data_IF_437664860608
#
_entry.id   IF_437664860608
#
_cell.length_a   1.000
_cell.length_b   1.000
_cell.length_c   1.000
_cell.angle_alpha   90.00
_cell.angle_beta   90.00
_cell.angle_gamma   90.00
#
_symmetry.space_group_name_H-M   'P 1'
#
loop_
_entity.id
_entity.type
_entity.pdbx_description
1 polymer ?
#
# COMPACT_ATOMS: atom_id res chain seq x y z
N UNK A 1 -22.43 6.52 7.95
CA UNK A 1 -21.88 6.71 9.58
C UNK A 1 -20.38 6.36 9.27
N UNK A 2 -19.89 7.34 9.33
CA UNK A 2 -18.45 6.68 9.63
C UNK A 2 -18.21 5.58 10.75
N UNK A 3 -17.83 4.34 10.12
CA UNK A 3 -17.19 3.18 11.07
C UNK A 3 -16.52 3.80 12.40
N UNK A 4 -15.30 4.13 12.43
CA UNK A 4 -14.36 4.34 12.75
C UNK A 4 -13.67 6.31 13.01
N UNK A 5 -13.78 6.53 14.32
CA UNK A 5 -12.94 7.50 14.68
C UNK A 5 -13.45 9.46 14.01
N UNK A 6 -12.68 10.22 14.08
CA UNK A 6 -12.66 11.52 13.78
C UNK A 6 -12.03 12.21 12.30
N UNK A 7 -12.72 12.95 12.02
CA UNK A 7 -11.58 13.24 10.21
C UNK A 7 -9.91 13.47 10.69
N UNK A 8 -9.61 14.01 12.12
CA UNK A 8 -8.25 14.35 12.27
C UNK A 8 -7.72 12.99 12.66
N UNK A 9 -8.35 11.90 13.41
CA UNK A 9 -7.94 10.82 13.43
C UNK A 9 -7.31 9.91 11.95
N UNK A 10 -8.29 10.28 11.56
CA UNK A 10 -8.61 9.50 10.39
C UNK A 10 -7.10 10.05 9.47
N UNK A 11 -6.93 11.04 9.57
CA UNK A 11 -5.48 11.92 8.92
C UNK A 11 -4.29 11.34 9.54
N UNK A 12 -4.55 11.41 11.03
CA UNK A 12 -3.34 10.60 11.77
C UNK A 12 -3.06 9.69 11.04
N UNK A 13 -4.07 8.56 11.20
CA UNK A 13 -3.90 7.12 10.41
C UNK A 13 -2.82 7.16 9.44
N UNK A 14 -3.26 7.65 8.06
CA UNK A 14 -3.23 8.21 7.01
C UNK A 14 -1.87 9.03 6.98
N UNK A 15 -1.52 9.41 7.93
CA UNK A 15 0.10 9.41 7.83
C UNK A 15 1.05 8.98 8.49
N UNK A 16 0.27 8.10 9.60
CA UNK A 16 1.21 6.75 9.92
C UNK A 16 1.64 5.62 9.02
N UNK A 17 0.70 5.27 8.28
CA UNK A 17 0.78 4.40 7.52
C UNK A 17 1.40 5.26 6.26
N UNK A 18 1.28 5.86 5.43
CA UNK A 18 2.95 6.93 4.82
C UNK A 18 4.12 6.77 5.66
N UNK A 19 4.20 6.94 6.93
CA UNK A 19 5.44 6.87 7.37
C UNK A 19 6.06 5.54 7.51
N UNK A 20 5.57 4.40 7.70
CA UNK A 20 5.74 3.46 7.95
C UNK A 20 6.20 2.49 6.56
N UNK A 21 5.55 2.88 5.50
CA UNK A 21 5.17 2.57 4.28
C UNK A 21 6.82 2.88 3.41
N UNK A 22 7.42 4.13 3.75
CA UNK A 22 8.47 4.45 3.53
C UNK A 22 8.87 3.78 4.16
N UNK A 23 9.26 3.90 5.65
CA UNK A 23 10.07 2.99 6.35
C UNK A 23 10.38 1.56 6.12
N UNK A 24 9.49 0.91 5.59
CA UNK A 24 9.27 -0.18 4.80
C UNK A 24 10.09 -0.21 3.59
N UNK A 25 9.78 0.38 3.07
CA UNK A 25 10.70 0.71 1.46
C UNK A 25 12.14 0.76 1.23
N UNK A 26 12.64 1.51 2.36
CA UNK A 26 13.89 1.95 2.49
C UNK A 26 14.67 1.05 3.26
N UNK A 27 14.12 0.24 3.61
CA UNK A 27 14.86 -1.46 4.53
C UNK A 27 15.85 -2.13 4.13
N UNK A 28 15.10 -2.96 2.69
CA UNK A 28 15.35 -3.98 1.67
C UNK A 28 14.72 -3.88 0.42
N UNK A 29 15.15 -4.21 -0.50
CA UNK A 29 14.66 -4.72 -1.40
C UNK A 29 14.65 -6.06 -1.63
N UNK A 30 13.38 -6.72 -1.88
CA UNK A 30 13.17 -8.21 -1.88
C UNK A 30 13.66 -8.74 -3.32
N UNK A 31 13.96 -9.62 -3.69
CA UNK A 31 14.48 -9.96 -5.24
C UNK A 31 12.53 -10.39 -5.47
N UNK A 32 12.59 -10.63 -7.27
CA UNK A 32 11.52 -10.81 -7.54
C UNK A 32 11.67 -12.42 -8.32
N UNK A 33 10.71 -12.25 -9.36
CA UNK A 33 10.80 -13.67 -10.19
C UNK A 33 11.51 -13.64 -11.52
N UNK A 34 12.19 -12.02 -11.88
CA UNK A 34 12.60 -12.24 -12.97
C UNK A 34 14.64 -12.66 -12.20
N UNK A 35 14.70 -12.61 -10.78
CA UNK A 35 15.77 -13.88 -10.25
C UNK A 35 16.03 -15.00 -10.31
N UNK A 36 16.86 -15.71 -10.46
CA UNK A 36 16.85 -16.95 -10.09
C UNK A 36 17.02 -17.59 -9.06
N UNK A 37 15.96 -19.21 -8.70
CA UNK A 37 15.66 -19.16 -7.66
C UNK A 37 16.89 -19.64 -6.92
N UNK A 38 18.20 -19.87 -6.71
CA UNK A 38 19.36 -19.85 -5.81
C UNK A 38 19.30 -18.29 -5.55
N UNK A 39 19.82 -17.25 -6.65
CA UNK A 39 19.61 -16.09 -5.77
C UNK A 39 18.96 -15.53 -4.93
N UNK A 40 17.21 -15.88 -4.85
CA UNK A 40 16.48 -16.01 -4.27
C UNK A 40 16.36 -16.75 -2.91
N UNK A 41 16.97 -17.75 -3.25
CA UNK A 41 17.13 -18.34 -2.00
C UNK A 41 18.49 -17.82 -0.88
N UNK A 42 19.73 -17.89 -1.41
CA UNK A 42 20.68 -16.94 -1.42
C UNK A 42 20.41 -16.04 -0.37
N UNK A 43 19.74 -15.08 -0.92
CA UNK A 43 19.18 -13.85 -0.58
C UNK A 43 18.22 -13.52 0.88
N UNK A 44 17.21 -14.60 0.80
CA UNK A 44 16.57 -14.82 2.02
C UNK A 44 17.47 -15.24 2.89
N UNK A 45 18.26 -16.47 2.68
CA UNK A 45 19.11 -17.06 3.78
C UNK A 45 20.19 -16.35 4.25
N UNK A 46 20.38 -14.95 4.17
CA UNK A 46 21.28 -13.68 4.03
C UNK A 46 20.53 -12.70 4.93
N UNK A 47 19.45 -12.41 4.82
CA UNK A 47 18.71 -11.20 4.86
C UNK A 47 17.65 -11.61 6.07
N UNK A 48 17.44 -13.10 6.21
CA UNK A 48 16.51 -13.51 7.10
C UNK A 48 15.92 -11.90 8.15
N UNK A 49 16.75 -12.20 9.11
CA UNK A 49 16.08 -11.02 10.06
C UNK A 49 15.14 -9.81 9.89
N UNK A 50 15.93 -9.12 8.68
CA UNK A 50 15.63 -7.54 8.24
C UNK A 50 14.08 -7.90 7.39
N UNK A 51 14.25 -9.05 6.87
CA UNK A 51 12.70 -9.83 6.06
C UNK A 51 11.86 -9.75 7.20
N UNK A 52 11.82 -9.98 7.99
CA UNK A 52 11.05 -10.45 9.37
C UNK A 52 10.58 -8.69 9.97
N UNK A 53 11.79 -7.81 9.82
CA UNK A 53 10.85 -6.73 10.68
C UNK A 53 10.38 -6.15 9.60
N UNK A 54 10.84 -6.14 8.10
CA UNK A 54 9.95 -5.24 7.30
C UNK A 54 8.74 -6.11 6.97
N UNK A 55 8.09 -7.28 7.23
CA UNK A 55 6.96 -7.40 7.22
C UNK A 55 6.16 -7.33 8.74
N UNK A 56 6.94 -6.80 9.84
CA UNK A 56 5.99 -6.40 11.05
C UNK A 56 5.58 -5.01 10.38
N UNK A 57 6.84 -4.40 9.82
CA UNK A 57 6.61 -3.24 9.78
C UNK A 57 5.33 -2.59 8.84
N UNK A 58 5.33 -3.77 7.52
CA UNK A 58 4.82 -4.10 6.75
C UNK A 58 3.23 -4.32 7.09
N UNK A 59 3.03 -4.75 8.01
CA UNK A 59 1.80 -5.37 8.94
C UNK A 59 1.10 -4.22 9.61
N UNK A 60 1.66 -3.44 10.40
CA UNK A 60 1.71 -2.16 11.19
C UNK A 60 1.38 -1.57 9.91
N UNK A 61 2.08 -1.14 8.80
CA UNK A 61 1.43 0.06 7.85
C UNK A 61 0.07 -0.66 7.30
N UNK A 62 -0.49 -1.91 7.06
CA UNK A 62 -1.81 -1.97 6.55
C UNK A 62 -2.77 -2.26 7.34
N UNK A 63 -2.39 -2.19 8.73
CA UNK A 63 -3.15 -1.84 9.89
C UNK A 63 -3.42 -0.12 10.12
N UNK A 64 -2.41 0.53 10.00
CA UNK A 64 -2.49 2.29 9.99
C UNK A 64 -3.65 2.36 8.46
N UNK A 65 -3.54 1.64 7.63
CA UNK A 65 -4.03 1.97 6.21
C UNK A 65 -5.82 1.66 6.05
N UNK A 66 -5.59 0.18 6.72
CA UNK A 66 -7.23 0.05 6.91
C UNK A 66 -8.03 0.76 8.10
N UNK A 67 -7.34 1.27 9.33
CA UNK A 67 -8.15 2.33 9.74
C UNK A 67 -7.88 3.79 9.38
N UNK A 68 -7.41 4.02 8.32
CA UNK A 68 -7.21 5.05 7.82
C UNK A 68 -8.92 4.91 6.91
N UNK A 69 -8.63 3.90 6.42
CA UNK A 69 -9.73 3.75 5.18
C UNK A 69 -10.83 3.65 5.92
N UNK A 70 -10.88 2.88 6.98
CA UNK A 70 -12.62 2.54 7.36
C UNK A 70 -13.24 3.91 8.23
N UNK A 71 -11.84 5.49 8.61
CA UNK A 71 -12.79 6.27 9.02
C UNK A 71 -13.02 7.22 8.15
N UNK A 72 -13.28 6.79 6.77
CA UNK A 72 -13.65 7.69 5.32
C UNK A 72 -14.79 7.35 5.89
N UNK A 73 -15.58 8.39 4.82
CA UNK A 73 -17.73 7.77 4.51
C UNK A 73 -17.69 6.95 3.73
N UNK A 74 -18.18 5.65 4.32
CA UNK A 74 -18.39 4.50 3.85
C UNK A 74 -18.95 4.56 2.51
N UNK A 75 -18.55 3.42 1.40
CA UNK A 75 -18.73 3.74 0.07
C UNK A 75 -18.63 2.30 -0.60
N UNK A 76 -19.80 1.47 -0.85
CA UNK A 76 -19.83 0.05 -1.56
C UNK A 76 -17.91 -0.11 -1.88
N UNK A 77 -17.79 0.67 -3.33
CA UNK A 77 -16.38 0.63 -3.77
C UNK A 77 -15.45 0.97 -3.68
N UNK A 78 -15.59 1.63 -1.87
CA UNK A 78 -14.34 2.11 -1.39
C UNK A 78 -14.05 0.55 -0.36
N UNK A 79 -14.88 0.11 -0.17
CA UNK A 79 -15.06 -1.38 0.96
C UNK A 79 -14.37 -2.41 -0.21
N UNK A 80 -14.86 -2.46 -1.36
CA UNK A 80 -14.49 -3.45 -2.18
C UNK A 80 -12.82 -3.18 -2.68
N UNK A 81 -12.24 -2.33 -2.81
CA UNK A 81 -11.36 -1.68 -2.87
C UNK A 81 -10.45 -1.75 -1.93
N UNK A 82 -10.57 -1.55 -0.52
CA UNK A 82 -10.17 -1.90 0.47
C UNK A 82 -9.78 -3.88 0.68
N UNK A 83 -10.51 -4.20 0.62
CA UNK A 83 -10.62 -5.70 0.83
C UNK A 83 -9.62 -6.17 -0.23
N UNK A 84 -10.05 -5.87 -1.47
CA UNK A 84 -8.61 -6.17 -2.42
C UNK A 84 -7.54 -5.98 -2.28
N UNK A 85 -7.17 -4.89 -1.56
CA UNK A 85 -6.16 -3.96 -1.14
C UNK A 85 -5.27 -4.84 -0.11
N UNK A 86 -6.27 -5.75 1.08
CA UNK A 86 -5.64 -5.83 2.17
C UNK A 86 -5.39 -7.55 2.33
N UNK A 87 -6.29 -8.04 1.21
CA UNK A 87 -6.36 -9.44 0.23
C UNK A 87 -4.53 -9.69 -0.14
N UNK A 88 -4.38 -8.82 -1.10
CA UNK A 88 -3.42 -8.58 -1.61
C UNK A 88 -1.58 -8.66 -1.32
N UNK A 89 -2.01 -7.39 0.42
CA UNK A 89 -0.42 -7.13 0.89
C UNK A 89 -0.64 -8.19 1.81
N UNK A 90 -1.88 -9.07 2.39
CA UNK A 90 -1.29 -9.86 3.04
C UNK A 90 -0.77 -11.07 2.63
N UNK A 91 -1.11 -11.50 1.37
CA UNK A 91 -0.05 -11.93 0.05
C UNK A 91 1.26 -11.68 0.22
N UNK A 92 1.38 -10.75 -0.37
CA UNK A 92 2.99 -9.67 -0.44
C UNK A 92 3.59 -9.75 0.75
N UNK A 93 3.67 -9.95 1.87
CA UNK A 93 3.97 -9.47 3.54
C UNK A 93 4.15 -11.68 3.79
N UNK A 94 3.32 -12.43 3.42
CA UNK A 94 3.10 -13.76 3.68
C UNK A 94 4.30 -14.75 3.10
N UNK A 95 3.85 -14.65 1.68
CA UNK A 95 5.46 -14.98 0.83
C UNK A 95 6.67 -14.90 1.66
N UNK A 96 7.50 -13.52 1.98
CA UNK A 96 8.90 -13.46 2.02
C UNK A 96 8.88 -14.58 3.93
N UNK A 97 7.73 -14.25 4.46
CA UNK A 97 7.60 -14.83 5.96
C UNK A 97 7.89 -16.72 5.34
N UNK A 98 6.91 -17.05 4.67
CA UNK A 98 7.17 -18.44 4.32
C UNK A 98 8.42 -19.01 3.95
N UNK A 99 9.12 -18.25 2.96
CA UNK A 99 10.50 -18.40 2.16
C UNK A 99 11.55 -18.76 3.48
N UNK A 100 11.72 -17.35 4.78
CA UNK A 100 12.42 -17.44 5.51
C UNK A 100 11.98 -18.50 6.60
N UNK A 101 10.92 -18.65 6.78
CA UNK A 101 10.50 -19.75 8.01
C UNK A 101 10.58 -21.04 7.69
N UNK A 102 10.48 -21.43 6.47
CA UNK A 102 10.65 -22.66 6.22
C UNK A 102 11.67 -23.51 4.88
N UNK A 103 12.75 -22.11 5.26
CA UNK A 103 13.88 -22.49 4.40
C UNK A 103 14.18 -23.02 3.04
N UNK A 104 13.35 -22.70 2.31
CA UNK A 104 12.71 -23.32 0.89
C UNK A 104 14.04 -23.24 -0.05
N UNK A 105 13.32 -24.66 -0.74
CA UNK A 105 14.63 -24.71 -1.99
C UNK A 105 15.02 -23.93 -3.13
N UNK A 106 15.10 -23.98 -4.10
CA UNK A 106 15.73 -22.50 -5.00
C UNK A 106 14.07 -22.51 -6.13
N UNK A 107 13.75 -23.70 -6.35
CA UNK A 107 12.77 -23.66 -7.00
C UNK A 107 11.04 -23.44 -6.49
N UNK A 108 11.80 -24.11 -5.16
CA UNK A 108 10.13 -23.66 -4.41
C UNK A 108 10.30 -22.06 -3.91
N UNK A 109 11.21 -21.76 -3.20
CA UNK A 109 11.36 -19.81 -3.31
C UNK A 109 11.28 -19.22 -4.68
N UNK A 110 11.44 -19.61 -5.76
CA UNK A 110 11.12 -19.14 -7.10
C UNK A 110 9.45 -19.38 -7.41
N UNK A 111 9.06 -20.06 -7.13
CA UNK A 111 7.83 -20.48 -7.19
C UNK A 111 6.37 -19.68 -6.45
N UNK A 112 6.88 -19.37 -5.05
CA UNK A 112 6.12 -18.33 -4.24
C UNK A 112 6.80 -16.89 -5.02
N UNK A 113 7.72 -16.50 -4.89
CA UNK A 113 7.83 -15.19 -5.75
C UNK A 113 7.27 -15.11 -6.63
N UNK A 114 6.74 -15.86 -7.57
CA UNK A 114 5.92 -15.69 -9.53
C UNK A 114 4.55 -15.24 -8.38
N UNK A 115 3.86 -16.12 -7.20
CA UNK A 115 2.73 -15.28 -6.54
C UNK A 115 3.00 -14.16 -6.01
N UNK A 116 3.98 -13.90 -5.18
CA UNK A 116 4.12 -12.48 -4.53
C UNK A 116 3.89 -11.31 -5.56
N UNK A 117 4.64 -11.68 -6.73
CA UNK A 117 5.01 -10.78 -7.64
C UNK A 117 3.64 -10.60 -8.80
N UNK A 118 2.65 -11.58 -8.53
CA UNK A 118 1.11 -11.27 -9.22
C UNK A 118 0.55 -10.91 -8.47
N UNK A 119 0.51 -10.99 -6.44
CA UNK A 119 -0.07 -10.03 -5.73
C UNK A 119 0.41 -8.63 -5.53
N UNK A 120 1.38 -8.45 -5.79
CA UNK A 120 2.09 -6.72 -6.23
C UNK A 120 0.98 -6.21 -7.28
N UNK A 121 0.78 -6.91 -8.41
CA UNK A 121 0.52 -6.53 -9.40
C UNK A 121 -0.99 -6.10 -9.61
N UNK A 122 -1.69 -6.90 -8.55
CA UNK A 122 -3.01 -6.87 -8.35
C UNK A 122 -3.34 -6.04 -6.64
N UNK A 123 -2.70 -5.83 -5.90
CA UNK A 123 -1.95 -4.67 -4.98
C UNK A 123 -1.94 -3.68 -5.99
N UNK A 124 -1.40 -3.00 -6.49
CA UNK A 124 -1.31 -1.60 -7.31
C UNK A 124 -2.83 -1.67 -7.96
N UNK A 125 -3.20 -2.90 -8.67
CA UNK A 125 -4.81 -2.57 -9.23
C UNK A 125 -5.76 -2.14 -8.48
N UNK A 126 -5.35 -2.84 -6.97
CA UNK A 126 -6.98 -2.54 -5.59
C UNK A 126 -6.33 -0.96 -5.45
N UNK A 127 -5.18 -0.63 -5.27
CA UNK A 127 -4.82 0.96 -5.11
C UNK A 127 -5.52 1.88 -5.90
N UNK A 128 -5.40 1.59 -7.34
CA UNK A 128 -5.98 2.56 -8.42
C UNK A 128 -7.27 2.93 -7.98
N UNK A 129 -7.92 1.60 -7.75
CA UNK A 129 -9.32 1.29 -7.47
C UNK A 129 -9.61 2.46 -6.37
N UNK A 130 -8.89 1.95 -5.62
CA UNK A 130 -9.04 2.75 -4.16
C UNK A 130 -9.02 4.13 -4.31
N UNK A 131 -8.11 4.83 -4.89
CA UNK A 131 -7.53 6.26 -4.94
C UNK A 131 -8.88 6.97 -5.79
N UNK A 132 -9.05 6.62 -6.72
CA UNK A 132 -10.09 6.33 -7.53
C UNK A 132 -11.80 6.74 -7.01
N UNK A 133 -12.42 5.65 -6.17
CA UNK A 133 -13.34 5.22 -5.19
C UNK A 133 -13.14 6.28 -4.22
N UNK A 134 -12.51 6.60 -3.33
CA UNK A 134 -12.65 7.71 -2.15
C UNK A 134 -12.80 9.07 -3.24
N UNK A 135 -12.24 9.48 -4.08
CA UNK A 135 -12.00 10.84 -4.76
C UNK A 135 -13.52 11.19 -5.53
N UNK A 136 -14.85 10.20 -5.50
CA UNK A 136 -15.67 10.46 -6.50
C UNK A 136 -16.57 11.80 -5.58
N UNK A 137 -16.48 12.29 -4.45
CA UNK A 137 -17.41 13.87 -3.87
C UNK A 137 -16.17 14.92 -3.53
N UNK A 138 -14.82 14.43 -4.50
CA UNK A 138 -13.41 15.75 -3.90
C UNK A 138 -13.84 16.31 -4.96
N UNK A 139 -12.87 17.92 -4.96
CA UNK A 139 -12.76 19.15 -6.01
C UNK A 139 -11.99 18.04 -7.34
N UNK A 140 -12.30 18.56 -8.46
CA UNK A 140 -11.72 18.22 -9.88
C UNK A 140 -10.42 17.81 -9.54
N UNK A 141 -9.72 18.71 -9.06
CA UNK A 141 -8.10 18.21 -9.34
C UNK A 141 -7.46 17.32 -8.16
N UNK A 142 -8.43 16.94 -6.94
CA UNK A 142 -7.93 16.10 -6.37
C UNK A 142 -8.41 14.51 -7.08
N UNK A 143 -9.59 14.70 -7.97
CA UNK A 143 -10.19 13.22 -8.84
C UNK A 143 -8.94 13.14 -9.83
N UNK A 144 -7.99 14.48 -10.43
CA UNK A 144 -7.48 14.21 -11.61
C UNK A 144 -6.05 13.68 -11.04
N UNK A 145 -5.77 13.86 -9.99
CA UNK A 145 -4.15 13.72 -9.59
C UNK A 145 -4.66 11.98 -8.89
N UNK A 146 -5.64 11.63 -8.87
CA UNK A 146 -6.17 10.05 -8.50
C UNK A 146 -6.33 9.15 -9.62
N UNK A 147 -6.60 10.11 -10.83
CA UNK A 147 -6.84 9.36 -12.07
C UNK A 147 -5.67 9.04 -12.41
N UNK A 148 -4.77 9.85 -12.41
CA UNK A 148 -2.64 10.05 -12.89
C UNK A 148 -1.78 8.73 -12.18
N UNK A 149 -2.72 9.14 -10.48
CA UNK A 149 -2.06 7.75 -9.77
C UNK A 149 -2.59 6.08 -10.05
N UNK A 150 -4.10 6.53 -10.38
CA UNK A 150 -4.34 4.82 -10.54
C UNK A 150 -4.20 4.23 -12.02
N UNK A 151 -4.03 5.46 -13.31
CA UNK A 151 -3.43 5.20 -14.55
C UNK A 151 -2.12 4.64 -14.25
N UNK A 152 -0.84 5.44 -13.45
CA UNK A 152 0.63 4.74 -12.99
C UNK A 152 0.30 3.22 -12.89
N UNK A 153 -0.45 3.02 -11.25
CA UNK A 153 -0.43 1.90 -10.58
C UNK A 153 -0.63 0.86 -11.84
N UNK A 154 -2.10 1.04 -12.68
CA UNK A 154 -2.27 0.38 -13.70
C UNK A 154 -1.21 0.16 -14.60
N UNK A 155 -0.80 0.87 -15.47
CA UNK A 155 0.40 0.81 -16.14
C UNK A 155 1.73 -0.31 -15.39
N UNK A 156 1.83 0.06 -14.60
CA UNK A 156 2.69 -0.64 -12.91
C UNK A 156 2.25 -2.22 -13.15
N UNK A 157 1.07 -2.37 -13.02
CA UNK A 157 0.70 -4.28 -12.66
C UNK A 157 0.78 -4.83 -13.77
N UNK A 158 0.90 -4.07 -15.51
CA UNK A 158 1.06 -4.48 -16.23
C UNK A 158 2.26 -4.83 -16.60
N UNK A 159 2.77 -3.49 -16.79
CA UNK A 159 4.86 -3.56 -17.57
C UNK A 159 5.00 -4.55 -16.68
N UNK A 160 5.05 -4.30 -15.02
CA UNK A 160 6.48 -4.91 -13.87
C UNK A 160 6.61 -6.11 -14.45
N UNK A 161 5.50 -7.49 -14.67
CA UNK A 161 5.58 -8.87 -14.81
C UNK A 161 6.12 -8.80 -16.91
N UNK A 162 6.18 -7.39 -17.27
CA UNK A 162 7.17 -7.78 -18.35
C UNK A 162 7.91 -7.54 -18.31
N UNK A 163 9.26 -7.33 -17.27
CA UNK A 163 10.41 -6.76 -17.30
C UNK A 163 10.66 -5.09 -17.60
N UNK A 164 9.45 -4.02 -17.45
CA UNK A 164 9.32 -2.96 -17.32
C UNK A 164 9.62 -2.16 -16.20
N UNK A 165 10.86 -1.81 -15.64
CA UNK A 165 11.03 -1.31 -14.41
C UNK A 165 10.81 0.01 -14.30
N UNK A 166 10.39 1.14 -14.95
CA UNK A 166 10.22 2.81 -15.11
C UNK A 166 9.27 3.05 -13.98
N UNK A 167 8.26 2.32 -13.84
CA UNK A 167 7.18 2.86 -13.01
C UNK A 167 7.17 1.87 -11.50
N UNK A 168 8.44 1.30 -11.18
CA UNK A 168 8.33 0.38 -10.02
C UNK A 168 8.50 1.25 -8.84
N UNK A 169 8.99 2.44 -8.91
CA UNK A 169 9.76 3.22 -8.00
C UNK A 169 7.95 4.69 -8.17
N UNK A 170 8.10 5.37 -9.13
CA UNK A 170 7.06 6.00 -9.51
C UNK A 170 5.36 5.94 -9.10
N UNK A 171 4.97 4.59 -9.52
CA UNK A 171 3.27 4.65 -8.83
C UNK A 171 3.51 4.23 -7.60
N UNK A 172 4.16 3.88 -6.91
CA UNK A 172 4.02 3.77 -5.15
C UNK A 172 4.24 5.03 -4.57
N UNK A 173 5.90 5.76 -5.09
CA UNK A 173 5.66 7.19 -4.85
C UNK A 173 4.74 8.15 -4.92
N UNK A 174 3.87 7.68 -6.35
CA UNK A 174 2.52 8.56 -6.43
C UNK A 174 1.27 8.54 -5.79
N UNK A 175 1.36 7.14 -5.43
CA UNK A 175 0.45 6.77 -3.84
C UNK A 175 0.65 7.46 -2.99
N UNK A 176 2.47 6.96 -2.58
CA UNK A 176 2.19 7.47 -1.03
C UNK A 176 2.30 9.12 -1.22
N UNK A 177 2.23 9.73 -2.03
CA UNK A 177 2.30 11.49 -1.72
C UNK A 177 0.60 11.64 -2.00
N UNK A 178 -0.27 10.60 -2.61
CA UNK A 178 -1.70 11.17 -2.67
C UNK A 178 -2.19 10.90 -1.19
N UNK A 179 -1.71 9.69 -0.82
CA UNK A 179 -2.51 9.42 0.53
C UNK A 179 -2.18 10.60 1.79
N UNK A 180 -1.02 10.88 1.69
CA UNK A 180 -0.04 12.28 2.07
C UNK A 180 -1.47 13.39 2.24
N UNK A 181 -1.43 13.68 0.91
CA UNK A 181 -2.23 15.21 0.43
C UNK A 181 -3.79 15.02 0.88
N UNK A 182 -4.59 13.43 1.18
CA UNK A 182 -5.74 13.52 1.29
C UNK A 182 -5.41 13.49 3.36
N UNK A 183 -4.47 12.83 3.51
CA UNK A 183 -4.24 13.09 4.92
C UNK A 183 -4.21 14.17 5.83
N UNK A 184 -3.04 15.16 5.72
CA UNK A 184 -2.70 16.33 5.27
C UNK A 184 -4.33 17.05 5.28
N UNK A 185 -5.35 17.05 4.13
CA UNK A 185 -6.39 17.80 4.33
C UNK A 185 -7.59 17.58 5.14
N UNK A 186 -7.68 15.58 5.74
CA UNK A 186 -8.37 15.85 6.64
C UNK A 186 -8.20 16.26 8.69
N UNK A 187 -6.91 16.60 8.27
CA UNK A 187 -5.96 16.62 9.57
C UNK A 187 -6.75 18.55 9.59
N UNK A 188 -6.17 19.60 8.81
CA UNK A 188 -6.14 20.47 8.58
C UNK A 188 -8.09 20.75 8.46
N UNK A 189 -8.82 20.37 7.63
CA UNK A 189 -10.53 20.92 7.58
C UNK A 189 -10.98 20.79 8.84
N UNK A 190 -10.42 19.84 9.55
CA UNK A 190 -11.03 19.08 10.94
C UNK A 190 -10.40 20.47 11.97
N UNK A 191 -9.44 21.32 11.80
CA UNK A 191 -8.99 22.35 12.37
C UNK A 191 -9.97 23.49 12.50
N UNK A 192 -10.38 24.14 11.27
CA UNK A 192 -11.10 24.90 11.05
C UNK A 192 -12.19 24.85 11.01
N UNK A 193 -12.76 23.40 11.11
CA UNK A 193 -14.38 23.32 11.79
C UNK A 193 -14.60 23.73 13.30
N UNK A 194 -13.35 23.28 14.03
CA UNK A 194 -12.76 23.46 15.79
C UNK A 194 -12.98 25.15 15.53
N UNK A 195 -11.99 25.45 15.21
CA UNK A 195 -11.91 26.92 15.07
C UNK A 195 -13.45 27.94 14.72
N UNK A 196 -14.14 27.27 14.20
CA UNK A 196 -15.20 28.34 13.54
C UNK A 196 -16.48 27.83 14.37
N UNK A 197 -16.59 27.09 15.24
CA UNK A 197 -17.43 27.00 16.41
C UNK A 197 -17.71 28.31 17.13
N UNK A 198 -19.02 28.55 17.42
CA UNK A 198 -19.20 29.43 18.24
C UNK A 198 -18.72 29.34 19.37
N UNK A 199 -18.22 29.92 20.51
CA UNK A 199 -17.81 29.77 21.87
C UNK A 199 -18.97 30.29 22.27
N UNK A 200 -19.73 29.03 23.15
CA UNK A 200 -20.42 28.64 24.55
C UNK A 200 -20.23 29.66 25.19
#
# INVERSE_FOLDING_TARGET
MRLWGTPRAAGAWGIAFVVLLLVSAAMISLPTALDSGVAIAAFYSAHAQLIVIQQIVGIAALAAFVTFALSLPPRRSLRIALWAFVACELITNLVPLIIVAANLSPDAAHTLTLVEDVADSALFLSVGFFVSAVTLSEPLWLRIASYVVAAACGIRAIASPLGTTALDQVAPLLFVAFVLVLSVKLVVGSRQAVAAAPTR
#
